data_IF_139158959604
#
_entry.id   IF_139158959604
#
_cell.length_a   1.000
_cell.length_b   1.000
_cell.length_c   1.000
_cell.angle_alpha   90.00
_cell.angle_beta   90.00
_cell.angle_gamma   90.00
#
_symmetry.space_group_name_H-M   'P 1'
#
loop_
_entity.id
_entity.type
_entity.pdbx_description
1 polymer ?
#
# COMPACT_ATOMS: atom_id res chain seq x y z
N UNK A 1 44.69 34.64 1.11
CA UNK A 1 43.88 33.61 1.48
C UNK A 1 42.91 34.11 2.48
N UNK A 2 41.64 34.78 1.87
CA UNK A 2 40.31 34.74 2.51
C UNK A 2 39.67 33.30 2.82
N UNK A 3 39.97 32.82 3.77
CA UNK A 3 39.46 31.62 4.56
C UNK A 3 37.31 32.04 3.94
N UNK A 4 37.06 31.54 3.07
CA UNK A 4 35.54 31.41 2.91
C UNK A 4 34.84 30.99 4.12
N UNK A 5 34.26 31.57 5.08
CA UNK A 5 33.66 31.30 6.16
C UNK A 5 32.52 30.03 5.67
N UNK A 6 32.77 28.92 6.85
CA UNK A 6 31.66 27.61 5.96
C UNK A 6 30.04 28.51 5.89
N UNK A 7 29.45 27.47 4.74
CA UNK A 7 28.44 27.65 4.00
C UNK A 7 27.22 27.48 5.34
N UNK A 8 26.21 28.70 5.39
CA UNK A 8 25.33 28.94 6.54
C UNK A 8 24.61 27.41 6.59
N UNK A 9 24.58 26.56 7.74
CA UNK A 9 23.62 25.55 8.30
C UNK A 9 22.08 26.06 7.50
N UNK A 10 21.53 26.28 6.44
CA UNK A 10 19.95 26.27 7.04
C UNK A 10 18.55 25.36 7.79
N UNK A 11 19.36 25.24 9.24
CA UNK A 11 18.77 24.79 10.20
C UNK A 11 17.17 25.19 10.25
N UNK A 12 17.14 26.62 10.51
CA UNK A 12 16.06 27.43 10.65
C UNK A 12 15.32 27.05 9.41
N UNK A 13 15.16 26.72 8.38
CA UNK A 13 14.44 26.50 7.01
C UNK A 13 14.04 24.60 6.92
N UNK A 14 14.71 23.74 8.10
CA UNK A 14 14.59 22.47 8.24
C UNK A 14 13.31 22.95 9.37
N UNK A 15 13.67 23.46 10.34
CA UNK A 15 12.55 23.78 11.80
C UNK A 15 11.44 24.42 11.12
N UNK A 16 11.53 25.47 10.34
CA UNK A 16 10.00 25.78 9.46
C UNK A 16 9.40 24.46 8.71
N UNK A 17 9.85 23.91 7.68
CA UNK A 17 9.77 22.38 7.26
C UNK A 17 8.61 21.42 8.27
N UNK A 18 9.45 21.10 9.04
CA UNK A 18 9.44 20.39 10.18
C UNK A 18 7.62 21.03 11.17
N UNK A 19 7.84 22.10 11.19
CA UNK A 19 6.22 22.97 11.08
C UNK A 19 5.70 22.72 10.79
N UNK A 20 5.94 22.88 9.38
CA UNK A 20 4.44 22.77 8.03
C UNK A 20 4.07 21.16 7.89
N UNK A 21 5.19 20.23 8.14
CA UNK A 21 4.71 18.82 8.25
C UNK A 21 3.90 18.59 9.30
N UNK A 22 4.63 19.02 10.48
CA UNK A 22 3.12 18.94 11.89
C UNK A 22 2.06 19.40 11.57
N UNK A 23 1.82 20.38 10.99
CA UNK A 23 0.78 21.02 10.78
C UNK A 23 -0.08 20.39 10.02
N UNK A 24 0.42 19.82 8.46
CA UNK A 24 0.09 18.84 7.68
C UNK A 24 -1.10 17.98 8.10
N UNK A 25 -0.35 17.14 9.12
CA UNK A 25 -0.51 15.49 9.95
C UNK A 25 -1.55 15.92 11.45
N UNK A 26 -2.28 17.34 11.15
CA UNK A 26 -2.48 17.65 12.46
C UNK A 26 -4.32 16.90 12.65
N UNK A 27 -3.63 15.99 14.17
CA UNK A 27 -4.89 15.88 15.15
C UNK A 27 -5.58 16.74 15.70
N UNK A 28 -6.79 16.61 16.07
CA UNK A 28 -7.01 17.66 16.65
C UNK A 28 -6.36 18.35 17.81
N UNK A 29 -6.24 18.23 18.67
CA UNK A 29 -5.29 18.55 19.51
C UNK A 29 -3.96 19.51 19.32
N UNK A 30 -3.41 19.41 18.04
CA UNK A 30 -2.36 20.09 17.77
C UNK A 30 -2.97 21.45 17.13
N UNK A 31 -4.02 21.64 17.03
CA UNK A 31 -4.80 22.41 16.30
C UNK A 31 -5.76 23.58 17.32
N UNK A 32 -5.11 23.07 18.54
CA UNK A 32 -6.12 24.28 19.99
C UNK A 32 -5.16 25.42 19.73
N UNK A 33 -5.45 26.27 19.82
CA UNK A 33 -5.52 28.09 19.81
C UNK A 33 -3.83 27.90 20.22
N UNK A 34 -3.63 27.39 21.45
CA UNK A 34 -2.51 27.51 22.46
C UNK A 34 -1.15 26.98 21.34
N UNK A 35 -1.43 25.85 20.91
CA UNK A 35 -0.08 25.51 20.12
C UNK A 35 -0.55 26.06 19.32
N UNK A 36 -1.16 26.11 18.24
CA UNK A 36 -0.85 27.11 17.20
C UNK A 36 0.08 28.58 17.03
N UNK A 37 -0.75 29.24 18.41
CA UNK A 37 0.29 29.92 18.83
C UNK A 37 1.34 30.16 19.10
N UNK A 38 2.05 29.10 19.92
CA UNK A 38 3.28 28.82 19.54
C UNK A 38 4.01 28.40 18.56
N UNK A 39 3.24 27.47 17.76
CA UNK A 39 3.80 27.11 16.18
C UNK A 39 4.32 29.00 15.29
N UNK A 40 3.39 29.66 15.42
CA UNK A 40 2.94 31.06 14.86
C UNK A 40 4.33 31.62 15.06
N UNK A 41 4.97 31.81 16.70
CA UNK A 41 5.68 32.85 17.04
C UNK A 41 7.12 31.74 16.61
N UNK A 42 7.29 30.83 16.75
CA UNK A 42 8.35 29.55 16.83
C UNK A 42 8.78 29.78 14.76
N UNK A 43 7.58 29.84 14.20
CA UNK A 43 7.64 30.10 12.90
C UNK A 43 8.42 31.69 12.67
N UNK A 44 7.75 32.56 13.05
CA UNK A 44 8.40 34.16 12.80
C UNK A 44 9.83 34.17 12.90
N UNK A 45 10.14 33.75 14.83
CA UNK A 45 11.41 33.44 14.71
C UNK A 45 12.47 32.84 13.83
N UNK A 46 12.25 31.57 13.45
CA UNK A 46 12.79 30.90 12.43
C UNK A 46 13.10 31.76 11.13
N UNK A 47 12.24 32.40 10.69
CA UNK A 47 12.19 33.50 9.39
C UNK A 47 12.95 34.34 9.72
N UNK A 48 13.44 35.36 10.84
CA UNK A 48 14.29 36.19 10.46
C UNK A 48 15.81 35.83 10.77
N UNK A 49 15.81 34.62 11.09
CA UNK A 49 16.92 34.09 11.06
C UNK A 49 17.34 33.16 10.00
N UNK A 50 16.42 32.60 8.88
CA UNK A 50 16.56 32.45 7.78
C UNK A 50 16.73 33.40 6.86
N UNK A 51 16.11 34.81 7.10
CA UNK A 51 16.39 36.26 6.45
C UNK A 51 18.15 36.25 6.61
N UNK A 52 18.66 36.40 8.02
CA UNK A 52 19.94 36.79 8.31
C UNK A 52 21.00 35.37 7.34
N UNK A 53 20.64 34.51 7.39
CA UNK A 53 21.37 33.24 6.62
C UNK A 53 20.98 33.74 4.93
N UNK A 54 19.90 34.14 4.87
CA UNK A 54 19.84 34.69 2.82
C UNK A 54 20.74 35.57 2.64
N UNK A 55 20.70 36.74 3.00
CA UNK A 55 21.52 37.61 2.96
C UNK A 55 22.85 37.64 3.45
N UNK A 56 23.12 36.82 4.38
CA UNK A 56 24.79 35.86 4.44
C UNK A 56 25.44 35.24 3.38
N UNK A 57 24.16 34.41 2.54
CA UNK A 57 24.63 33.62 1.38
C UNK A 57 24.49 34.93 0.05
N UNK A 58 23.82 35.79 0.14
CA UNK A 58 23.73 36.66 -1.38
C UNK A 58 24.99 37.22 -0.67
N UNK A 59 25.26 37.93 0.12
CA UNK A 59 26.72 38.78 0.13
C UNK A 59 27.77 37.50 -0.14
N UNK A 60 27.85 36.40 -0.21
CA UNK A 60 29.15 35.70 -0.81
C UNK A 60 29.42 35.95 -2.35
N UNK A 61 28.22 36.31 -2.79
CA UNK A 61 28.50 36.72 -4.65
C UNK A 61 28.81 37.56 -4.45
N UNK A 62 30.41 37.63 -5.21
CA UNK A 62 30.57 39.11 -5.93
C UNK A 62 30.25 39.68 -6.50
N UNK A 63 29.33 39.20 -7.70
CA UNK A 63 28.37 39.82 -9.17
C UNK A 63 27.21 40.39 -8.52
N UNK A 64 26.56 41.00 -9.45
CA UNK A 64 25.19 41.54 -9.48
C UNK A 64 24.41 39.97 -10.33
N UNK A 65 23.17 39.36 -9.35
CA UNK A 65 22.22 38.59 -10.01
C UNK A 65 21.89 39.26 -11.48
N UNK A 66 21.78 38.28 -12.23
CA UNK A 66 21.66 38.60 -13.86
C UNK A 66 19.38 38.52 -13.96
N UNK A 67 19.39 37.16 -12.79
CA UNK A 67 17.84 37.21 -12.43
C UNK A 67 17.82 37.06 -10.57
N UNK A 68 17.44 38.58 -10.33
CA UNK A 68 17.18 38.68 -8.95
C UNK A 68 15.97 37.37 -8.40
N UNK A 69 16.76 37.04 -7.34
CA UNK A 69 15.67 35.80 -7.22
C UNK A 69 14.75 36.24 -5.94
N UNK A 70 13.82 36.34 -6.59
CA UNK A 70 12.70 36.89 -4.82
C UNK A 70 12.58 35.96 -4.10
N UNK A 71 13.45 36.07 -2.46
CA UNK A 71 13.32 35.58 -1.39
C UNK A 71 12.45 36.05 -0.56
N UNK A 72 12.07 37.92 -0.95
CA UNK A 72 11.66 38.65 0.17
C UNK A 72 10.19 38.93 0.07
N UNK A 73 9.79 38.61 -1.12
CA UNK A 73 8.39 38.15 -0.71
C UNK A 73 7.61 37.02 -0.41
N UNK A 74 8.62 36.01 -0.67
CA UNK A 74 8.26 34.90 -0.23
C UNK A 74 8.51 34.65 1.31
N UNK A 75 9.21 35.30 1.75
CA UNK A 75 9.32 35.64 3.15
C UNK A 75 8.63 36.08 4.25
N UNK A 76 8.05 37.23 2.91
CA UNK A 76 6.62 38.17 3.53
C UNK A 76 5.41 37.13 4.09
N UNK A 77 5.35 36.61 2.31
CA UNK A 77 4.34 35.70 2.74
C UNK A 77 3.81 34.58 3.81
N UNK A 78 5.55 33.99 3.99
CA UNK A 78 5.33 33.23 5.49
C UNK A 78 5.38 33.57 6.48
N UNK A 79 5.90 35.20 7.09
CA UNK A 79 5.49 35.58 8.36
C UNK A 79 4.33 36.25 8.03
N UNK A 80 3.16 36.16 6.99
CA UNK A 80 1.90 36.49 7.07
C UNK A 80 0.84 35.45 7.32
N UNK A 81 1.91 34.47 7.29
CA UNK A 81 0.77 33.15 7.23
C UNK A 81 1.24 32.93 9.38
N UNK A 82 3.00 32.84 9.16
CA UNK A 82 3.14 32.76 11.02
C UNK A 82 2.62 33.98 11.68
N UNK A 83 1.98 35.48 11.46
CA UNK A 83 1.05 36.09 12.28
C UNK A 83 -0.76 35.58 12.49
N UNK A 84 -1.21 34.67 11.33
CA UNK A 84 -2.03 34.13 11.29
C UNK A 84 -2.31 33.18 12.52
N UNK A 85 -1.36 32.71 12.46
CA UNK A 85 -0.92 31.17 13.72
C UNK A 85 -0.93 31.86 14.90
N UNK A 86 -0.30 33.23 14.87
CA UNK A 86 -0.37 33.78 16.14
C UNK A 86 -1.55 34.55 17.18
N UNK A 87 -2.70 34.46 16.22
CA UNK A 87 -4.02 34.99 16.82
C UNK A 87 -5.13 34.26 15.71
N UNK A 88 -5.12 32.67 15.77
CA UNK A 88 -5.26 31.89 15.43
C UNK A 88 -7.28 31.54 15.68
N UNK A 89 -8.08 32.36 14.73
CA UNK A 89 -9.50 32.14 14.81
C UNK A 89 -9.84 30.33 14.39
N UNK A 90 -11.26 30.38 14.51
CA UNK A 90 -12.15 28.85 14.38
C UNK A 90 -11.68 28.87 12.71
N UNK A 91 -11.37 29.46 11.93
CA UNK A 91 -11.32 29.30 10.90
C UNK A 91 -9.86 28.54 10.49
N UNK A 92 -8.54 29.60 11.11
CA UNK A 92 -7.26 28.87 11.06
C UNK A 92 -7.80 27.56 12.00
N UNK A 93 -8.37 27.12 13.07
CA UNK A 93 -8.15 26.70 14.11
C UNK A 93 -8.61 24.75 12.59
N UNK A 94 -10.60 25.16 11.73
CA UNK A 94 -10.47 24.29 11.00
C UNK A 94 -10.07 23.77 9.57
N UNK A 95 -9.04 25.02 9.06
CA UNK A 95 -8.32 24.95 8.40
C UNK A 95 -7.16 23.92 8.87
N UNK A 96 -6.83 24.19 10.09
CA UNK A 96 -5.66 23.22 10.54
C UNK A 96 -6.22 21.65 10.85
N UNK A 97 -7.27 21.47 11.41
CA UNK A 97 -7.60 20.23 11.69
C UNK A 97 -8.44 19.27 10.01
N UNK A 98 -8.45 19.78 9.04
CA UNK A 98 -8.03 19.18 7.86
C UNK A 98 -7.09 19.09 7.03
N UNK A 99 -5.80 19.35 8.07
CA UNK A 99 -4.58 19.38 7.20
C UNK A 99 -4.40 20.69 6.22
N UNK A 100 -5.09 21.52 5.75
CA UNK A 100 -5.30 22.63 4.72
C UNK A 100 -4.20 23.52 5.15
N UNK A 101 -4.37 24.02 6.07
CA UNK A 101 -3.13 25.11 6.87
C UNK A 101 -2.01 24.49 6.69
N UNK A 102 -1.56 23.42 6.58
CA UNK A 102 -0.11 22.38 6.71
C UNK A 102 0.31 22.66 5.06
N UNK A 103 -0.49 22.17 4.70
CA UNK A 103 -0.52 22.34 3.07
C UNK A 103 -0.08 24.03 2.60
N UNK A 104 -1.13 24.44 2.69
CA UNK A 104 -0.23 25.79 2.11
C UNK A 104 0.62 26.61 2.50
N UNK A 105 1.00 26.11 4.21
CA UNK A 105 2.61 26.40 4.31
C UNK A 105 3.49 25.84 4.05
N UNK A 106 3.71 24.54 3.57
CA UNK A 106 4.69 23.57 3.16
C UNK A 106 4.85 23.86 1.84
N UNK A 107 3.83 24.75 0.93
CA UNK A 107 4.03 25.09 -0.56
C UNK A 107 4.56 26.49 -0.68
N UNK A 108 4.83 26.89 0.59
CA UNK A 108 5.32 27.95 0.14
C UNK A 108 6.76 28.12 0.95
N UNK A 109 7.46 27.51 1.58
CA UNK A 109 8.16 26.58 2.03
C UNK A 109 9.33 25.94 0.77
N UNK A 110 8.54 25.46 0.23
CA UNK A 110 9.05 24.46 -1.07
C UNK A 110 9.24 25.92 -1.98
N UNK A 111 8.43 26.33 -2.28
CA UNK A 111 9.00 27.76 -3.37
C UNK A 111 10.47 28.83 -2.56
N UNK A 112 10.01 28.89 -1.28
CA UNK A 112 11.56 29.48 -0.71
C UNK A 112 12.75 28.31 -0.50
N UNK A 113 12.77 27.15 -0.63
CA UNK A 113 13.62 25.96 -0.70
C UNK A 113 14.27 26.48 -1.61
N UNK A 114 13.26 26.10 -2.41
CA UNK A 114 14.06 26.19 -4.67
C UNK A 114 14.71 27.45 -4.65
N UNK A 115 14.38 28.09 -4.35
CA UNK A 115 14.81 29.72 -4.83
C UNK A 115 15.87 29.45 -3.54
N UNK A 116 16.18 29.44 -2.60
CA UNK A 116 17.65 29.06 -1.59
C UNK A 116 18.76 28.07 -2.50
N UNK A 117 18.23 26.82 -3.24
CA UNK A 117 18.96 25.97 -4.22
C UNK A 117 19.57 27.03 -5.10
N UNK A 118 18.95 27.72 -5.39
CA UNK A 118 19.30 28.36 -6.92
C UNK A 118 19.88 29.41 -6.39
N UNK A 119 20.05 30.27 -5.65
CA UNK A 119 20.92 31.16 -4.89
C UNK A 119 22.35 30.44 -4.85
N UNK A 120 22.23 29.00 -4.10
CA UNK A 120 23.15 28.26 -3.71
C UNK A 120 23.73 27.97 -4.85
N UNK A 121 23.55 27.17 -5.76
CA UNK A 121 23.80 26.63 -7.15
C UNK A 121 24.78 28.05 -7.89
N UNK A 122 24.22 28.80 -7.90
CA UNK A 122 24.97 30.63 -8.43
C UNK A 122 26.32 30.71 -7.33
N UNK A 123 26.34 31.07 -6.27
CA UNK A 123 27.30 30.90 -5.42
C UNK A 123 28.29 30.31 -5.31
N UNK A 124 27.84 28.97 -5.02
CA UNK A 124 28.76 28.10 -4.84
C UNK A 124 29.69 27.73 -6.77
N UNK A 125 28.97 27.80 -7.51
CA UNK A 125 29.67 27.92 -8.80
C UNK A 125 29.69 26.47 -9.29
N UNK A 126 28.38 25.48 -8.87
CA UNK A 126 27.96 24.76 -9.42
C UNK A 126 27.59 25.06 -10.89
N UNK A 127 28.36 24.38 -11.81
CA UNK A 127 28.12 24.24 -13.30
C UNK A 127 26.78 23.44 -13.09
N UNK A 128 25.77 24.77 -13.58
CA UNK A 128 24.98 23.99 -14.13
C UNK A 128 24.63 22.77 -14.83
N UNK A 129 24.95 21.76 -14.86
CA UNK A 129 25.27 20.79 -15.47
C UNK A 129 23.84 20.87 -16.61
N UNK A 130 24.31 21.64 -17.94
CA UNK A 130 23.49 21.60 -19.06
C UNK A 130 22.50 20.53 -19.59
N UNK A 131 21.94 20.91 -18.59
CA UNK A 131 20.29 19.38 -19.20
C UNK A 131 19.95 20.02 -19.94
N UNK A 132 19.81 19.14 -21.06
CA UNK A 132 19.41 19.60 -22.60
C UNK A 132 18.07 19.87 -22.40
N UNK A 133 17.25 19.81 -21.18
CA UNK A 133 16.19 20.58 -21.17
C UNK A 133 15.81 22.26 -21.25
N UNK A 134 16.93 22.65 -20.98
CA UNK A 134 17.26 24.53 -21.03
C UNK A 134 17.24 25.06 -21.94
N UNK A 135 17.51 24.11 -22.90
CA UNK A 135 17.39 24.61 -24.79
C UNK A 135 15.33 24.71 -25.31
N UNK A 136 14.75 24.13 -24.27
CA UNK A 136 13.27 24.06 -24.90
C UNK A 136 13.09 25.26 -24.29
N UNK A 137 13.41 26.23 -22.94
CA UNK A 137 12.64 27.30 -22.27
C UNK A 137 12.72 28.60 -22.51
N UNK A 138 14.35 28.90 -22.98
CA UNK A 138 14.92 29.82 -23.82
C UNK A 138 14.31 30.05 -25.35
N UNK A 139 13.54 29.21 -26.13
CA UNK A 139 13.50 29.36 -27.37
C UNK A 139 11.50 29.49 -26.89
N UNK A 140 10.92 29.56 -26.12
CA UNK A 140 9.35 29.52 -25.73
C UNK A 140 8.80 31.13 -25.62
N UNK A 141 10.40 32.02 -25.79
CA UNK A 141 9.31 33.61 -25.50
C UNK A 141 8.87 34.29 -26.98
N UNK A 142 8.97 33.54 -27.95
CA UNK A 142 8.81 33.38 -29.28
C UNK A 142 8.01 32.91 -30.32
N UNK A 143 6.80 31.95 -29.83
CA UNK A 143 6.09 30.94 -30.53
C UNK A 143 5.01 30.77 -29.40
N UNK A 144 4.14 32.24 -29.54
CA UNK A 144 2.77 31.89 -29.19
C UNK A 144 1.85 31.22 -29.18
N UNK A 145 1.09 29.95 -28.20
CA UNK A 145 -0.06 29.81 -28.25
C UNK A 145 -0.45 28.48 -28.93
N UNK A 146 -0.02 27.34 -29.29
CA UNK A 146 -0.61 26.76 -29.92
C UNK A 146 0.57 24.67 -29.96
N UNK A 147 1.45 25.27 -28.72
CA UNK A 147 1.95 23.82 -28.58
C UNK A 147 1.85 23.39 -26.37
N UNK A 148 0.96 23.81 -25.95
CA UNK A 148 0.67 23.89 -24.72
C UNK A 148 -0.57 23.16 -24.64
N UNK A 149 -1.88 23.07 -25.50
CA UNK A 149 -2.88 22.37 -25.12
C UNK A 149 -2.78 21.09 -25.80
N UNK A 150 -1.92 20.98 -27.18
CA UNK A 150 -1.35 19.55 -27.48
C UNK A 150 -0.54 18.87 -26.49
N UNK A 151 0.54 19.05 -25.89
CA UNK A 151 1.16 18.34 -24.85
C UNK A 151 0.11 18.25 -23.80
N UNK A 152 -0.64 19.08 -23.03
CA UNK A 152 -1.80 18.66 -22.06
C UNK A 152 -2.76 17.89 -22.59
N UNK A 153 -2.85 17.61 -23.94
CA UNK A 153 -3.97 16.27 -24.10
C UNK A 153 -3.69 15.48 -24.39
N UNK A 154 -2.10 15.16 -25.27
CA UNK A 154 -1.20 14.12 -25.17
C UNK A 154 -0.88 13.61 -23.59
N UNK A 155 -0.67 14.35 -22.70
CA UNK A 155 -0.24 13.86 -21.43
C UNK A 155 -1.95 12.62 -20.41
N UNK A 156 -2.60 13.65 -20.85
CA UNK A 156 -3.95 13.48 -20.49
C UNK A 156 -4.63 12.31 -21.17
N UNK A 157 -4.00 12.07 -22.10
CA UNK A 157 -4.20 10.76 -23.65
C UNK A 157 -3.74 9.60 -23.13
N UNK A 158 -2.59 9.84 -22.68
CA UNK A 158 -2.02 8.72 -22.11
C UNK A 158 -1.82 8.34 -21.08
N UNK A 159 -2.11 9.32 -19.79
CA UNK A 159 -2.75 8.76 -18.40
C UNK A 159 -4.30 7.94 -18.62
N UNK A 160 -4.70 8.90 -19.61
CA UNK A 160 -6.66 7.99 -19.86
C UNK A 160 -5.61 6.46 -20.54
N UNK A 161 -4.93 6.55 -21.33
CA UNK A 161 -4.81 4.87 -22.02
C UNK A 161 -4.09 4.55 -21.13
N UNK A 162 -3.04 4.57 -20.14
CA UNK A 162 -2.81 3.69 -19.19
C UNK A 162 -3.99 3.49 -18.04
N UNK A 163 -4.55 4.30 -17.53
CA UNK A 163 -5.68 4.05 -16.56
C UNK A 163 -6.55 3.26 -17.01
N UNK A 164 -7.00 3.31 -18.70
CA UNK A 164 -7.77 2.20 -19.62
C UNK A 164 -7.37 0.84 -19.74
N UNK A 165 -5.53 0.36 -19.94
CA UNK A 165 -5.02 -0.56 -20.15
C UNK A 165 -5.00 -1.24 -18.62
N UNK A 166 -4.91 -0.13 -17.76
CA UNK A 166 -4.12 -0.66 -16.63
C UNK A 166 -5.80 -1.07 -15.25
N UNK A 167 -6.81 -0.54 -15.33
CA UNK A 167 -7.94 -1.46 -15.03
C UNK A 167 -8.49 -2.75 -15.77
N UNK A 168 -8.27 -2.96 -16.98
CA UNK A 168 -8.45 -4.56 -17.19
C UNK A 168 -7.77 -5.42 -16.59
N UNK A 169 -6.08 -4.58 -16.66
CA UNK A 169 -5.16 -5.08 -15.92
C UNK A 169 -5.07 -5.95 -14.91
N UNK A 170 -5.79 -4.87 -13.83
CA UNK A 170 -5.72 -4.82 -12.51
C UNK A 170 -7.08 -6.28 -12.57
N UNK A 171 -8.02 -5.90 -12.99
CA UNK A 171 -8.93 -6.64 -13.02
C UNK A 171 -8.90 -8.24 -13.43
N UNK A 172 -8.39 -8.15 -14.50
CA UNK A 172 -7.81 -9.75 -14.92
C UNK A 172 -6.98 -10.49 -13.86
N UNK A 173 -5.85 -9.44 -13.11
CA UNK A 173 -4.66 -10.18 -12.14
C UNK A 173 -5.64 -10.52 -10.91
N UNK A 174 -7.11 -9.52 -10.61
CA UNK A 174 -7.72 -10.15 -9.14
C UNK A 174 -8.98 -11.68 -9.47
N UNK A 175 -9.33 -11.34 -10.91
CA UNK A 175 -10.54 -12.50 -11.03
C UNK A 175 -9.20 -13.70 -11.96
N UNK A 176 -8.03 -13.90 -12.17
CA UNK A 176 -7.54 -14.93 -12.34
C UNK A 176 -7.02 -16.07 -11.48
N UNK A 177 -7.63 -17.13 -11.41
CA UNK A 177 -7.72 -17.91 -10.57
C UNK A 177 -6.01 -18.55 -10.67
N UNK A 178 -5.60 -18.25 -8.64
CA UNK A 178 -4.47 -17.96 -8.58
C UNK A 178 -4.02 -19.78 -8.20
N UNK A 179 -3.31 -20.22 -8.86
CA UNK A 179 -3.06 -21.41 -8.54
C UNK A 179 -2.38 -21.59 -7.02
N UNK A 180 -2.12 -20.84 -6.32
CA UNK A 180 -2.37 -21.04 -4.81
C UNK A 180 -3.89 -21.15 -4.20
N UNK A 181 -4.68 -20.81 -4.56
CA UNK A 181 -5.95 -21.23 -4.21
C UNK A 181 -6.19 -22.51 -4.49
N UNK A 182 -6.16 -23.27 -5.58
CA UNK A 182 -6.43 -24.32 -6.15
C UNK A 182 -5.60 -25.22 -4.99
N UNK A 183 -4.42 -25.22 -5.18
CA UNK A 183 -3.23 -25.57 -4.11
C UNK A 183 -3.74 -25.55 -2.91
N UNK A 184 -4.25 -25.11 -2.00
CA UNK A 184 -4.71 -24.90 -1.11
C UNK A 184 -5.90 -25.70 -0.92
N UNK A 185 -7.12 -25.45 -1.73
CA UNK A 185 -7.80 -26.54 -1.99
C UNK A 185 -7.53 -27.93 -2.02
N UNK A 186 -6.53 -28.38 -2.63
CA UNK A 186 -5.96 -29.54 -2.43
C UNK A 186 -5.18 -30.33 -1.69
N UNK A 187 -4.28 -29.45 -0.62
CA UNK A 187 -4.21 -29.68 0.60
C UNK A 187 -5.25 -30.20 1.42
N UNK A 188 -6.23 -29.29 1.48
CA UNK A 188 -7.10 -29.32 2.17
C UNK A 188 -8.02 -30.50 1.87
N UNK A 189 -8.49 -30.88 0.70
CA UNK A 189 -9.05 -32.23 0.60
C UNK A 189 -8.34 -33.48 0.73
N UNK A 190 -6.72 -33.00 0.49
CA UNK A 190 -6.21 -34.37 1.31
C UNK A 190 -6.41 -34.76 2.37
N UNK A 191 -6.41 -33.33 3.02
CA UNK A 191 -6.12 -33.46 4.83
C UNK A 191 -7.57 -34.69 4.96
N UNK A 192 -8.74 -34.15 4.55
CA UNK A 192 -9.61 -34.10 4.91
C UNK A 192 -9.87 -36.39 4.07
N UNK A 193 -9.34 -36.27 3.42
CA UNK A 193 -9.05 -37.72 2.95
C UNK A 193 -8.21 -38.30 4.19
N UNK A 194 -7.16 -38.16 4.45
CA UNK A 194 -6.31 -38.89 5.39
C UNK A 194 -7.09 -38.69 6.51
N UNK A 195 -8.08 -37.89 7.04
CA UNK A 195 -8.33 -38.20 8.31
C UNK A 195 -9.47 -39.70 8.25
N UNK A 196 -10.46 -39.08 6.81
CA UNK A 196 -11.74 -40.07 6.76
C UNK A 196 -11.02 -41.47 6.67
N UNK A 197 -9.71 -41.68 5.88
CA UNK A 197 -9.27 -43.29 5.98
C UNK A 197 -8.63 -43.74 7.35
N UNK A 198 -8.07 -42.40 8.32
CA UNK A 198 -8.14 -43.58 9.64
C UNK A 198 -9.71 -43.63 10.53
N UNK A 199 -10.41 -42.93 10.32
CA UNK A 199 -11.70 -43.05 10.71
C UNK A 199 -12.54 -44.86 10.43
N UNK A 200 -12.23 -44.71 9.44
CA UNK A 200 -12.72 -45.74 8.64
C UNK A 200 -11.74 -46.90 9.24
N UNK A 201 -10.76 -46.85 9.14
CA UNK A 201 -10.06 -47.76 10.16
C UNK A 201 -10.12 -48.21 11.37
N UNK A 202 -10.25 -47.32 11.98
CA UNK A 202 -11.30 -47.17 13.55
C UNK A 202 -12.42 -48.49 13.55
N UNK A 203 -13.49 -48.04 12.28
CA UNK A 203 -14.72 -47.62 12.60
C UNK A 203 -14.87 -49.67 11.97
N UNK A 204 -13.59 -49.92 10.84
CA UNK A 204 -13.66 -51.64 10.69
C UNK A 204 -13.10 -52.59 11.53
N UNK A 205 -11.37 -52.08 12.08
CA UNK A 205 -11.59 -52.71 13.49
C UNK A 205 -12.87 -52.64 14.78
N UNK A 206 -13.49 -51.71 14.79
CA UNK A 206 -14.25 -52.13 15.83
C UNK A 206 -15.88 -52.87 15.01
N UNK A 207 -15.71 -53.04 13.54
CA UNK A 207 -16.79 -53.72 13.26
C UNK A 207 -16.70 -55.48 12.96
N UNK A 208 -15.14 -55.76 13.04
CA UNK A 208 -14.09 -56.90 13.52
C UNK A 208 -14.18 -57.75 14.78
N UNK A 209 -14.26 -56.56 15.43
CA UNK A 209 -14.57 -57.03 16.95
C UNK A 209 -16.02 -57.55 17.09
N UNK A 210 -16.91 -56.39 16.71
CA UNK A 210 -18.23 -56.63 16.93
C UNK A 210 -18.39 -58.10 16.17
N UNK A 211 -17.77 -58.49 14.94
CA UNK A 211 -18.28 -59.36 13.99
C UNK A 211 -17.85 -60.86 14.81
N UNK A 212 -16.96 -60.74 15.31
CA UNK A 212 -16.16 -62.11 15.96
C UNK A 212 -16.69 -62.01 17.09
N UNK A 213 -16.94 -61.27 18.01
CA UNK A 213 -18.37 -61.75 19.13
C UNK A 213 -19.38 -62.20 18.90
N UNK A 214 -19.82 -61.65 18.00
CA UNK A 214 -21.45 -62.18 17.25
C UNK A 214 -21.02 -63.74 16.91
N UNK A 215 -20.20 -64.16 16.28
CA UNK A 215 -19.55 -65.34 15.75
C UNK A 215 -19.41 -66.29 16.94
N UNK A 216 -18.37 -65.87 17.63
CA UNK A 216 -18.02 -66.69 19.01
C UNK A 216 -19.50 -67.29 19.74
N UNK A 217 -20.46 -66.22 20.11
CA UNK A 217 -21.69 -66.37 20.71
C UNK A 217 -22.71 -67.22 19.65
N UNK A 218 -22.07 -67.91 18.71
CA UNK A 218 -23.29 -68.72 17.79
C UNK A 218 -23.27 -69.82 18.10
N UNK A 219 -24.31 -70.68 19.19
CA UNK A 219 -24.57 -72.19 19.56
C UNK A 219 -25.30 -72.46 18.91
N UNK A 220 -25.68 -74.10 18.92
CA UNK A 220 -26.80 -74.62 18.36
C UNK A 220 -27.90 -74.63 19.13
N UNK A 221 -28.21 -74.25 20.89
CA UNK A 221 -28.94 -74.27 21.47
C UNK A 221 -28.93 -72.68 22.51
N UNK A 222 -29.44 -71.75 21.45
CA UNK A 222 -29.40 -70.18 21.74
C UNK A 222 -30.65 -69.84 22.41
N UNK A 223 -30.40 -69.33 23.96
CA UNK A 223 -31.86 -69.12 24.30
C UNK A 223 -31.82 -67.51 23.69
N UNK A 224 -33.75 -67.34 24.02
CA UNK A 224 -34.05 -66.32 23.45
C UNK A 224 -33.18 -64.82 23.66
N UNK A 225 -32.69 -64.98 24.70
CA UNK A 225 -31.72 -63.29 24.91
C UNK A 225 -30.56 -63.53 24.28
N UNK A 226 -30.01 -64.37 24.36
CA UNK A 226 -28.67 -64.28 23.14
C UNK A 226 -28.89 -64.46 21.89
N UNK A 227 -30.11 -64.58 21.16
CA UNK A 227 -30.55 -64.40 20.06
C UNK A 227 -30.96 -63.04 20.03
N UNK A 228 -31.53 -62.54 20.91
CA UNK A 228 -31.55 -60.93 20.82
C UNK A 228 -30.18 -60.13 20.85
N UNK A 229 -29.58 -60.66 21.36
CA UNK A 229 -27.92 -59.65 21.46
C UNK A 229 -27.13 -59.99 20.40
N UNK A 230 -26.98 -61.03 19.77
CA UNK A 230 -26.80 -61.52 18.40
C UNK A 230 -27.26 -60.75 17.22
N UNK A 231 -28.73 -60.55 17.58
CA UNK A 231 -29.33 -59.96 16.47
C UNK A 231 -28.93 -58.01 16.47
N UNK A 232 -28.94 -57.40 17.40
CA UNK A 232 -28.54 -56.29 18.24
C UNK A 232 -26.61 -56.06 17.62
N UNK A 233 -26.34 -57.15 17.84
CA UNK A 233 -24.78 -56.76 17.37
C UNK A 233 -24.51 -56.76 15.81
N UNK A 234 -25.48 -57.32 15.16
CA UNK A 234 -25.56 -57.84 13.89
C UNK A 234 -25.94 -56.03 13.51
N UNK A 235 -27.17 -55.90 13.61
CA UNK A 235 -27.49 -54.42 13.20
C UNK A 235 -26.37 -53.43 13.55
N UNK A 236 -25.90 -53.45 14.59
CA UNK A 236 -24.41 -52.39 15.10
C UNK A 236 -23.57 -52.65 13.90
N UNK A 237 -22.90 -54.15 13.23
CA UNK A 237 -21.86 -54.34 12.61
C UNK A 237 -22.50 -53.88 11.35
N UNK A 238 -23.92 -54.01 10.88
CA UNK A 238 -24.53 -53.03 9.39
C UNK A 238 -24.25 -51.90 9.40
N UNK A 239 -24.44 -51.12 10.56
CA UNK A 239 -24.81 -49.66 10.58
C UNK A 239 -23.34 -48.92 10.53
N UNK A 240 -22.33 -49.57 11.03
CA UNK A 240 -20.64 -49.59 11.28
C UNK A 240 -20.50 -49.31 9.34
N UNK A 241 -20.99 -50.40 8.82
CA UNK A 241 -20.78 -50.88 7.34
C UNK A 241 -21.42 -49.84 6.60
N UNK A 242 -22.65 -49.40 7.06
CA UNK A 242 -22.82 -48.07 6.06
C UNK A 242 -22.06 -46.93 6.49
N UNK A 243 -21.89 -46.75 7.97
CA UNK A 243 -20.46 -45.29 7.77
C UNK A 243 -19.48 -45.33 7.15
N UNK A 244 -18.89 -46.86 6.98
CA UNK A 244 -17.54 -46.95 6.04
C UNK A 244 -18.30 -46.46 4.90
N UNK A 245 -18.89 -47.17 4.49
CA UNK A 245 -19.51 -46.98 2.97
C UNK A 245 -19.63 -45.66 2.43
N UNK A 246 -20.60 -44.61 3.46
CA UNK A 246 -20.80 -43.17 3.49
C UNK A 246 -19.06 -42.65 2.99
N UNK A 247 -18.77 -42.66 4.17
CA UNK A 247 -17.04 -42.13 4.53
C UNK A 247 -16.05 -42.21 3.08
N UNK A 248 -16.20 -43.77 2.50
CA UNK A 248 -15.70 -43.87 1.08
C UNK A 248 -16.09 -43.11 0.00
N UNK A 249 -17.83 -42.78 0.23
CA UNK A 249 -18.28 -41.95 -1.11
C UNK A 249 -17.55 -40.72 -0.83
N UNK A 250 -17.56 -39.90 0.51
CA UNK A 250 -16.88 -38.89 0.47
C UNK A 250 -15.59 -38.61 0.06
N UNK A 251 -14.84 -39.68 0.56
CA UNK A 251 -13.55 -39.81 0.13
C UNK A 251 -13.44 -39.76 -1.79
N UNK A 252 -13.78 -40.71 -2.14
CA UNK A 252 -14.17 -40.31 -3.85
C UNK A 252 -14.70 -39.07 -4.26
N UNK A 253 -15.74 -38.47 -3.62
CA UNK A 253 -15.63 -36.70 -3.68
C UNK A 253 -14.86 -36.03 -3.57
N UNK A 254 -13.70 -36.28 -2.88
CA UNK A 254 -12.64 -35.55 -2.20
C UNK A 254 -11.33 -35.81 -3.78
N UNK A 255 -11.41 -36.73 -3.66
CA UNK A 255 -10.41 -37.54 -4.86
C UNK A 255 -10.74 -37.10 -6.52
N UNK A 256 -11.85 -36.78 -6.66
CA UNK A 256 -12.66 -36.36 -7.81
C UNK A 256 -12.48 -34.52 -7.64
N UNK A 257 -12.43 -33.79 -6.89
CA UNK A 257 -12.08 -32.74 -6.50
C UNK A 257 -10.93 -32.36 -6.50
N UNK A 258 -9.95 -32.73 -6.15
CA UNK A 258 -8.34 -32.93 -6.39
C UNK A 258 -7.93 -33.32 -7.86
N UNK A 259 -8.48 -34.27 -8.42
CA UNK A 259 -8.32 -34.45 -10.05
C UNK A 259 -8.75 -33.36 -11.29
N UNK A 260 -9.87 -32.86 -10.48
CA UNK A 260 -10.11 -31.49 -11.42
C UNK A 260 -9.35 -30.23 -11.53
N UNK A 261 -9.45 -29.89 -9.78
CA UNK A 261 -8.33 -28.93 -9.25
C UNK A 261 -6.64 -29.34 -10.10
N UNK A 262 -6.30 -30.72 -9.84
CA UNK A 262 -5.19 -30.86 -10.59
C UNK A 262 -4.76 -30.55 -12.05
N UNK A 263 -5.77 -30.86 -12.62
CA UNK A 263 -6.37 -30.77 -14.34
C UNK A 263 -6.61 -29.25 -14.07
N UNK A 264 -7.00 -28.30 -13.54
CA UNK A 264 -6.56 -26.94 -13.68
C UNK A 264 -5.49 -26.08 -13.64
N UNK A 265 -4.69 -26.47 -12.35
CA UNK A 265 -3.12 -26.25 -12.61
C UNK A 265 -3.11 -26.55 -13.31
N UNK A 266 -3.10 -28.13 -14.52
CA UNK A 266 -2.27 -27.88 -15.49
C UNK A 266 -2.54 -27.28 -16.73
N UNK A 267 -3.80 -27.04 -16.83
CA UNK A 267 -4.39 -25.76 -17.96
C UNK A 267 -4.04 -24.77 -17.90
N UNK A 268 -3.89 -24.41 -16.50
CA UNK A 268 -3.17 -23.24 -16.00
C UNK A 268 -1.40 -22.89 -16.22
N UNK A 269 -0.65 -23.90 -15.73
CA UNK A 269 0.64 -24.25 -16.75
C UNK A 269 1.06 -24.41 -17.81
N UNK A 270 0.04 -24.97 -18.85
CA UNK A 270 0.18 -24.84 -19.98
C UNK A 270 -0.24 -23.61 -21.06
N UNK A 271 -0.80 -23.20 -20.17
CA UNK A 271 -1.21 -21.61 -21.28
C UNK A 271 -0.23 -20.59 -20.65
N UNK A 272 0.60 -19.79 -21.51
CA UNK A 272 0.95 -18.87 -21.52
C UNK A 272 0.44 -17.96 -20.84
N UNK A 273 1.29 -16.64 -20.21
CA UNK A 273 0.75 -15.66 -19.39
C UNK A 273 -0.26 -14.42 -20.41
N UNK A 274 0.07 -14.46 -21.71
CA UNK A 274 -0.05 -13.72 -22.85
C UNK A 274 -1.34 -14.31 -23.45
N UNK A 275 -1.53 -16.19 -23.45
CA UNK A 275 -2.91 -16.49 -24.13
C UNK A 275 -3.67 -16.68 -23.03
N UNK A 276 -3.43 -16.44 -21.50
CA UNK A 276 -4.27 -16.17 -20.74
C UNK A 276 -4.82 -14.48 -20.28
N UNK A 277 -4.41 -14.15 -20.75
CA UNK A 277 -4.04 -12.26 -21.14
C UNK A 277 -5.41 -12.13 -22.67
N UNK A 278 -5.25 -12.89 -23.29
CA UNK A 278 -5.94 -12.85 -24.33
C UNK A 278 -7.05 -13.52 -24.47
N UNK A 279 -7.76 -14.40 -23.72
CA UNK A 279 -8.69 -15.62 -23.57
C UNK A 279 -8.74 -16.17 -24.78
N UNK A 280 -7.37 -16.63 -25.20
CA UNK A 280 -7.39 -17.61 -26.12
C UNK A 280 -6.82 -19.31 -25.47
#
# INVERSE_FOLDING_TARGET
>A
MIALAPAPSFTSLHEIRDKAILLSLGKAFLCEEVFLMKIGRSLDESLEHLREDILSLKMRYVGKFVEDVDTDSILEELHSQAEVLQSPDRRVTDKCTVGTLGAELERTVQTLTDAIKTIKAKVEGEVEEYTSKDAVVKGAKTAGSFVSSLFSLVIKLVILLFLLALGPAIYLGVTMDREGTLQKQIAESTNTIQSQKAQIASLRKERDELAAKAEASQADHLRREQKLEIMDLNVKVHTLDQQVHKAEAEITEHERRIKVNQKKIEEIKTKTFLQRFLRQ
#
